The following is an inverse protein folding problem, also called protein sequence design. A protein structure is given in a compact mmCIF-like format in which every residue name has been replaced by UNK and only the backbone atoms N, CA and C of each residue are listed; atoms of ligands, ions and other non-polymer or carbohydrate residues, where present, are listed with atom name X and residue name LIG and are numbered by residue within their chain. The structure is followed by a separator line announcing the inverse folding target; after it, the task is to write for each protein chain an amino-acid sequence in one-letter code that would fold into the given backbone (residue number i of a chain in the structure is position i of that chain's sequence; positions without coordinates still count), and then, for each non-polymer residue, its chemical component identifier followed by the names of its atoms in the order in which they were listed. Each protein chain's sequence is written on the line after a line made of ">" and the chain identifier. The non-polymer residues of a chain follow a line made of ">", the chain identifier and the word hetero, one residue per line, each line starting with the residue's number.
data_IF_511778190146
#
_entry.id   IF_511778190146
#
_cell.length_a   1.000
_cell.length_b   1.000
_cell.length_c   1.000
_cell.angle_alpha   90.00
_cell.angle_beta   90.00
_cell.angle_gamma   90.00
#
_symmetry.space_group_name_H-M   'P 1'
#
loop_
_entity.id
_entity.type
_entity.pdbx_description
1 polymer ?
#
# COMPACT_ATOMS: atom_id res chain seq x y z
N UNK A 1 -23.60 28.36 -3.56
CA UNK A 1 -22.35 27.66 -4.34
C UNK A 1 -22.04 26.65 -4.03
N UNK A 2 -21.13 26.47 -2.41
CA UNK A 2 -20.35 25.94 -2.16
C UNK A 2 -20.91 24.18 -1.97
N UNK A 3 -22.07 23.80 -1.88
CA UNK A 3 -22.80 22.56 -1.51
C UNK A 3 -22.41 21.63 -3.22
N UNK A 4 -23.16 22.41 -3.97
CA UNK A 4 -23.13 21.65 -5.66
C UNK A 4 -21.52 21.43 -5.95
N UNK A 5 -20.90 22.12 -5.57
CA UNK A 5 -18.61 22.17 -5.67
C UNK A 5 -18.98 20.17 -4.93
N UNK A 6 -19.31 20.91 -3.91
CA UNK A 6 -18.89 19.14 -3.25
C UNK A 6 -19.70 18.25 -3.24
N UNK A 7 -21.13 18.43 -4.21
CA UNK A 7 -21.63 16.81 -4.54
C UNK A 7 -20.99 16.24 -5.92
N UNK A 8 -20.39 17.91 -6.54
CA UNK A 8 -19.76 17.56 -7.95
C UNK A 8 -18.49 16.74 -8.02
N UNK A 9 -17.34 17.05 -6.51
CA UNK A 9 -16.66 16.21 -6.53
C UNK A 9 -16.69 15.20 -5.64
N UNK A 10 -17.42 14.77 -4.56
CA UNK A 10 -17.55 13.43 -4.17
C UNK A 10 -18.01 12.00 -5.33
N UNK A 11 -19.33 13.01 -6.51
CA UNK A 11 -19.67 12.13 -7.22
C UNK A 11 -18.06 11.78 -8.35
N UNK A 12 -17.29 12.56 -8.48
CA UNK A 12 -16.15 12.40 -9.31
C UNK A 12 -14.95 11.47 -8.47
N UNK A 13 -14.62 11.23 -7.06
CA UNK A 13 -14.06 10.90 -6.23
C UNK A 13 -14.29 9.34 -6.54
N UNK A 14 -15.66 9.49 -6.04
CA UNK A 14 -16.66 8.12 -5.67
C UNK A 14 -16.45 6.98 -7.25
N UNK A 15 -16.10 7.83 -8.08
CA UNK A 15 -16.29 7.27 -9.54
C UNK A 15 -14.58 6.78 -9.82
N UNK A 16 -13.22 7.51 -9.18
CA UNK A 16 -12.05 7.37 -9.54
C UNK A 16 -11.80 6.29 -8.62
N UNK A 17 -12.33 5.76 -7.83
CA UNK A 17 -12.02 5.12 -6.46
C UNK A 17 -12.45 3.65 -7.39
N UNK A 18 -13.74 3.88 -7.93
CA UNK A 18 -14.08 2.31 -8.15
C UNK A 18 -13.67 2.17 -9.48
N UNK A 19 -13.21 3.01 -10.03
CA UNK A 19 -12.25 2.51 -11.36
C UNK A 19 -10.78 1.64 -11.21
N UNK A 20 -10.25 2.64 -10.09
CA UNK A 20 -9.37 2.19 -9.34
C UNK A 20 -9.35 0.76 -8.58
N UNK A 21 -10.42 0.60 -7.98
CA UNK A 21 -10.30 -0.40 -7.58
C UNK A 21 -11.04 -1.73 -8.44
N UNK A 22 -12.28 -1.86 -8.81
CA UNK A 22 -12.40 -2.84 -9.80
C UNK A 22 -11.67 -2.72 -10.96
N UNK A 23 -11.05 -2.01 -12.10
CA UNK A 23 -10.39 -2.18 -12.90
C UNK A 23 -8.95 -2.55 -13.35
N UNK A 24 -8.63 -1.87 -12.25
CA UNK A 24 -6.88 -1.47 -11.91
C UNK A 24 -6.91 -3.43 -11.07
N UNK A 25 -7.30 -2.72 -9.85
CA UNK A 25 -6.34 -3.66 -8.59
C UNK A 25 -6.73 -4.87 -8.66
N UNK A 26 -8.14 -5.01 -8.38
CA UNK A 26 -8.67 -6.43 -8.63
C UNK A 26 -8.59 -7.19 -9.75
N UNK A 27 -8.72 -7.26 -10.89
CA UNK A 27 -7.85 -7.66 -11.62
C UNK A 27 -6.48 -7.94 -11.75
N UNK A 28 -5.77 -7.15 -11.49
CA UNK A 28 -4.74 -7.21 -11.23
C UNK A 28 -4.34 -8.01 -10.25
N UNK A 29 -4.67 -7.66 -8.73
CA UNK A 29 -4.35 -8.87 -7.80
C UNK A 29 -4.77 -10.33 -8.37
N UNK A 30 -5.93 -10.63 -8.66
CA UNK A 30 -6.51 -11.63 -9.45
C UNK A 30 -5.17 -12.25 -10.13
N UNK A 31 -4.75 -11.48 -11.58
CA UNK A 31 -3.81 -12.12 -12.27
C UNK A 31 -2.37 -12.49 -11.33
N UNK A 32 -1.90 -11.76 -10.33
CA UNK A 32 -0.76 -12.13 -10.00
C UNK A 32 -0.94 -12.88 -8.60
N UNK A 33 -2.10 -13.24 -8.10
CA UNK A 33 -2.66 -14.85 -6.97
C UNK A 33 -2.51 -15.86 -7.66
N UNK A 34 -2.94 -15.68 -9.61
CA UNK A 34 -3.05 -16.87 -10.48
C UNK A 34 -1.63 -17.42 -10.87
N UNK A 35 -0.94 -16.32 -11.06
CA UNK A 35 0.41 -16.36 -11.39
C UNK A 35 1.25 -17.49 -10.39
N UNK A 36 1.11 -16.61 -9.26
CA UNK A 36 1.77 -17.36 -7.62
C UNK A 36 1.23 -18.58 -7.25
N UNK A 37 0.21 -18.96 -7.71
CA UNK A 37 -0.57 -20.47 -7.81
C UNK A 37 0.01 -21.17 -8.30
N UNK A 38 -0.04 -20.71 -10.05
CA UNK A 38 0.81 -21.73 -10.68
C UNK A 38 2.07 -21.97 -10.80
N UNK A 39 2.88 -21.02 -10.13
CA UNK A 39 4.13 -21.28 -9.84
C UNK A 39 4.47 -21.96 -8.68
N UNK A 40 3.66 -22.56 -7.39
CA UNK A 40 3.04 -23.39 -6.47
C UNK A 40 3.11 -24.85 -7.17
N UNK A 41 2.07 -24.42 -7.90
CA UNK A 41 1.76 -26.39 -8.34
C UNK A 41 3.04 -26.57 -9.29
N UNK A 42 3.42 -25.62 -10.04
CA UNK A 42 4.86 -25.98 -11.24
C UNK A 42 5.99 -26.52 -10.02
N UNK A 43 6.46 -26.04 -8.97
CA UNK A 43 7.42 -26.40 -7.91
C UNK A 43 6.69 -26.35 -6.47
N UNK A 44 6.00 -27.48 -6.10
CA UNK A 44 5.70 -27.64 -4.98
C UNK A 44 6.78 -27.69 -3.92
N UNK A 45 8.10 -28.23 -3.99
CA UNK A 45 9.25 -28.45 -3.63
C UNK A 45 9.42 -26.37 -2.53
N UNK A 46 9.00 -25.52 -3.16
CA UNK A 46 8.90 -24.52 -2.39
C UNK A 46 8.15 -24.05 -1.39
N UNK A 47 7.11 -24.98 -0.84
CA UNK A 47 6.06 -24.76 -0.14
C UNK A 47 6.81 -24.96 1.33
N UNK A 48 7.76 -26.04 1.38
CA UNK A 48 8.49 -26.23 2.09
C UNK A 48 10.12 -24.97 2.70
N UNK A 49 10.20 -24.11 1.55
CA UNK A 49 10.58 -22.73 2.09
C UNK A 49 10.44 -22.20 3.10
N UNK A 50 10.86 -21.85 4.12
CA UNK A 50 10.88 -20.74 5.13
C UNK A 50 10.34 -19.33 4.55
N UNK A 51 10.98 -18.81 3.46
CA UNK A 51 10.50 -17.56 3.00
C UNK A 51 9.23 -17.55 2.11
N UNK A 52 9.00 -18.41 1.18
CA UNK A 52 7.52 -18.59 0.60
C UNK A 52 6.53 -18.56 1.86
N UNK A 53 6.73 -19.23 2.82
CA UNK A 53 5.50 -19.52 3.62
C UNK A 53 5.57 -17.74 4.38
N UNK A 54 6.26 -17.19 4.64
CA UNK A 54 6.51 -16.24 5.46
C UNK A 54 5.87 -14.83 4.10
N UNK A 55 6.31 -14.91 2.92
CA UNK A 55 5.42 -14.14 1.78
C UNK A 55 4.31 -14.16 1.43
N UNK A 56 4.21 -15.59 1.85
CA UNK A 56 2.44 -15.70 1.23
C UNK A 56 1.77 -15.12 2.91
N UNK A 57 1.79 -15.12 3.74
CA UNK A 57 1.88 -14.94 5.09
C UNK A 57 1.22 -12.83 4.40
N UNK A 58 2.57 -12.15 4.11
CA UNK A 58 2.22 -11.03 3.86
C UNK A 58 0.97 -10.95 2.67
N UNK A 59 1.18 -11.71 1.36
CA UNK A 59 -0.17 -11.45 0.41
C UNK A 59 -1.34 -11.92 1.33
N UNK A 60 -1.82 -13.05 2.11
CA UNK A 60 -2.88 -12.87 2.47
C UNK A 60 -3.20 -11.84 3.13
N UNK A 61 -2.19 -10.83 3.87
CA UNK A 61 -2.31 -9.71 4.47
C UNK A 61 -2.54 -8.63 3.83
N UNK A 62 -2.02 -8.58 2.32
CA UNK A 62 -2.63 -7.63 1.23
C UNK A 62 -4.11 -8.13 0.63
N UNK A 63 -4.48 -9.17 0.41
CA UNK A 63 -5.53 -9.64 -0.13
C UNK A 63 -6.89 -8.67 1.58
N UNK A 64 -6.66 -9.06 2.28
CA UNK A 64 -7.64 -8.47 3.33
C UNK A 64 -7.58 -6.88 3.61
N UNK A 65 -6.27 -6.65 2.83
CA UNK A 65 -6.14 -4.86 2.96
C UNK A 65 -7.17 -4.52 1.99
N UNK A 66 -6.96 -5.39 1.00
CA UNK A 66 -7.97 -5.00 -0.44
C UNK A 66 -9.32 -4.98 0.01
N UNK A 67 -9.86 -5.62 0.74
CA UNK A 67 -10.71 -6.06 1.05
C UNK A 67 -11.47 -5.26 2.19
N UNK A 68 -10.89 -4.45 3.14
CA UNK A 68 -10.73 -3.61 3.88
C UNK A 68 -10.82 -2.67 3.17
N UNK A 69 -10.19 -1.79 2.23
CA UNK A 69 -10.55 -0.59 2.03
C UNK A 69 -11.71 -0.68 0.39
N UNK A 70 -12.42 -1.76 0.03
CA UNK A 70 -13.49 -1.79 -0.07
C UNK A 70 -14.72 -1.65 0.77
N UNK A 71 -14.97 -1.97 2.02
CA UNK A 71 -15.82 -1.65 3.40
C UNK A 71 -15.25 -0.34 3.65
N UNK A 72 -14.31 0.79 3.26
CA UNK A 72 -14.23 1.88 3.29
C UNK A 72 -14.70 2.55 2.37
N UNK A 73 -14.76 2.79 1.02
CA UNK A 73 -15.24 2.67 -0.09
C UNK A 73 -16.61 2.86 0.03
N UNK A 74 -17.20 2.19 0.45
CA UNK A 74 -18.66 1.96 0.85
C UNK A 74 -18.97 2.50 1.46
N UNK A 75 -18.65 2.71 2.97
CA UNK A 75 -18.42 4.11 4.27
C UNK A 75 -18.29 5.11 3.42
N UNK A 76 -17.43 5.41 2.82
CA UNK A 76 -17.12 6.64 2.45
C UNK A 76 -19.00 7.53 1.38
N UNK A 77 -19.21 6.47 0.36
CA UNK A 77 -20.10 6.42 -0.37
C UNK A 77 -21.51 6.50 0.29
N UNK A 78 -21.72 6.33 1.27
CA UNK A 78 -23.09 6.03 2.12
C UNK A 78 -23.25 7.26 3.17
N UNK A 79 -21.87 8.26 3.45
CA UNK A 79 -21.45 9.34 3.80
C UNK A 79 -21.53 8.86 5.71
N UNK A 80 -21.65 7.72 5.84
CA UNK A 80 -21.58 7.14 7.61
C UNK A 80 -20.01 7.14 7.80
N UNK A 81 -19.36 7.68 6.96
CA UNK A 81 -17.61 6.99 7.54
C UNK A 81 -16.65 8.10 8.39
N UNK A 82 -16.65 7.00 9.15
CA UNK A 82 -15.83 7.73 10.88
C UNK A 82 -14.53 8.10 10.48
N UNK A 83 -13.64 7.87 9.14
CA UNK A 83 -12.26 8.02 9.19
C UNK A 83 -11.92 9.40 8.94
N UNK A 84 -11.01 9.72 9.72
CA UNK A 84 -10.28 10.90 9.46
C UNK A 84 -9.56 10.51 8.54
N UNK A 85 -9.31 12.01 7.45
CA UNK A 85 -8.48 11.98 6.26
C UNK A 85 -6.91 12.05 6.86
N UNK A 86 -6.38 12.08 7.71
CA UNK A 86 -5.13 11.72 7.87
C UNK A 86 -5.24 10.13 7.98
N UNK A 87 -6.19 9.53 8.68
CA UNK A 87 -6.21 7.82 8.75
C UNK A 87 -6.00 7.06 7.26
N UNK A 88 -6.86 8.13 6.72
CA UNK A 88 -6.89 6.97 5.15
C UNK A 88 -5.67 7.44 4.32
N UNK A 89 -4.72 8.90 4.53
CA UNK A 89 -3.36 8.81 4.27
C UNK A 89 -2.54 7.87 4.61
N UNK A 90 -2.54 7.74 6.28
CA UNK A 90 -2.16 6.63 6.21
C UNK A 90 -2.26 5.15 5.80
N UNK A 91 -3.24 4.80 6.15
CA UNK A 91 -3.57 3.82 5.09
C UNK A 91 -3.49 3.53 3.93
N UNK A 92 -3.00 4.80 3.09
CA UNK A 92 -2.50 4.64 1.56
C UNK A 92 -0.69 4.46 1.60
N UNK A 93 -0.05 4.60 2.65
CA UNK A 93 1.40 4.31 2.89
C UNK A 93 1.38 2.88 3.47
N UNK A 94 0.60 2.21 3.94
CA UNK A 94 0.81 1.20 4.41
C UNK A 94 0.51 -0.37 2.96
N UNK A 95 0.57 -0.38 1.73
CA UNK A 95 0.70 -0.77 1.03
C UNK A 95 2.30 -0.63 0.54
N UNK A 96 2.68 0.19 0.60
CA UNK A 96 4.25 0.94 -0.15
C UNK A 96 5.31 0.36 1.20
N UNK A 97 4.62 0.44 2.07
CA UNK A 97 5.54 -0.20 3.51
C UNK A 97 5.86 -1.99 2.97
N UNK A 98 4.45 -2.55 3.13
CA UNK A 98 4.63 -4.20 2.57
C UNK A 98 4.45 -3.92 1.76
N UNK A 99 5.01 -3.55 0.11
CA UNK A 99 5.71 -3.64 -0.86
C UNK A 99 7.18 -3.90 -0.48
N UNK A 100 7.90 -3.04 0.40
CA UNK A 100 9.23 -3.19 0.69
C UNK A 100 9.88 -4.07 1.48
N UNK A 101 8.56 -4.34 2.38
CA UNK A 101 8.85 -5.74 3.34
C UNK A 101 9.33 -7.06 2.58
N UNK A 102 8.27 -7.22 1.85
CA UNK A 102 8.33 -8.22 0.45
C UNK A 102 9.03 -8.21 -0.24
N UNK A 103 9.76 -7.74 -0.81
CA UNK A 103 10.83 -6.93 -1.75
C UNK A 103 12.09 -7.76 -1.08
N UNK A 104 12.46 -7.01 0.21
CA UNK A 104 13.90 -7.14 0.52
C UNK A 104 13.15 -8.86 1.41
N UNK A 105 12.54 -9.39 1.86
CA UNK A 105 12.07 -10.85 2.19
C UNK A 105 12.79 -11.88 0.96
N UNK A 106 12.72 -11.53 -0.24
CA UNK A 106 12.49 -12.24 -1.36
C UNK A 106 13.95 -11.98 -1.29
N UNK A 107 15.16 -10.77 -1.79
CA UNK A 107 16.07 -10.24 -1.96
C UNK A 107 17.42 -11.74 -0.89
N UNK A 108 16.89 -11.42 0.44
CA UNK A 108 17.45 -11.72 1.73
C UNK A 108 17.55 -13.61 1.27
N UNK A 109 16.37 -14.11 1.08
CA UNK A 109 15.83 -15.43 1.04
C UNK A 109 16.85 -16.95 1.41
N UNK A 110 18.13 -15.99 0.44
CA UNK A 110 18.65 -17.39 0.57
C UNK A 110 20.30 -16.62 1.54
N UNK A 111 20.66 -15.77 1.31
CA UNK A 111 21.87 -15.25 1.89
C UNK A 111 21.62 -14.23 2.98
N UNK A 112 21.42 -14.01 4.18
CA UNK A 112 21.37 -12.96 4.95
C UNK A 112 22.93 -12.20 4.66
N UNK A 113 22.87 -11.10 3.58
CA UNK A 113 24.13 -10.60 3.07
C UNK A 113 24.61 -9.99 4.57
N UNK A 114 25.99 -9.97 4.76
CA UNK A 114 26.40 -9.27 6.13
C UNK A 114 27.73 -8.51 4.94
N UNK A 115 26.99 -8.66 3.31
CA UNK A 115 28.16 -7.58 2.59
C UNK A 115 27.63 -5.83 2.70
N UNK A 116 28.59 -5.46 2.93
CA UNK A 116 27.94 -3.75 2.84
C UNK A 116 26.88 -3.12 1.70
N UNK A 117 27.39 -3.86 0.47
CA UNK A 117 26.84 -3.71 -0.57
C UNK A 117 24.81 -3.89 -0.50
N UNK A 118 24.54 -4.74 0.41
CA UNK A 118 23.08 -4.90 0.29
C UNK A 118 22.65 -4.05 1.82
N UNK A 119 23.42 -4.17 2.90
CA UNK A 119 22.71 -2.51 3.78
C UNK A 119 22.86 -0.93 3.23
N UNK A 120 23.74 -1.21 2.06
CA UNK A 120 23.62 0.22 1.24
C UNK A 120 22.64 0.08 0.05
N UNK A 121 21.90 -0.96 -0.12
CA UNK A 121 20.40 -0.70 -1.02
C UNK A 121 19.63 -0.90 0.22
N UNK A 122 19.63 -1.49 0.96
CA UNK A 122 18.31 -1.33 2.03
C UNK A 122 18.51 0.12 2.95
N UNK A 123 19.38 0.80 2.82
CA UNK A 123 19.71 2.23 3.55
C UNK A 123 19.06 3.34 2.50
N UNK A 124 19.54 3.26 1.46
CA UNK A 124 19.36 4.06 0.11
C UNK A 124 17.45 3.95 0.04
N UNK A 125 16.92 3.02 -0.19
CA UNK A 125 15.37 2.78 0.28
C UNK A 125 14.79 3.27 1.12
N UNK A 126 15.08 3.06 3.13
CA UNK A 126 14.47 3.50 3.73
C UNK A 126 14.79 4.97 3.85
N UNK A 127 15.92 5.51 3.40
CA UNK A 127 16.23 6.95 3.02
C UNK A 127 15.81 7.36 2.00
N UNK A 128 15.35 7.24 1.12
CA UNK A 128 14.31 7.99 -0.26
C UNK A 128 12.96 7.53 0.64
N UNK A 129 12.79 6.78 1.39
CA UNK A 129 11.09 6.97 1.99
C UNK A 129 11.37 8.10 2.81
N UNK A 130 12.30 7.65 3.82
CA UNK A 130 11.79 8.58 5.12
C UNK A 130 11.90 10.13 4.80
N UNK A 131 12.69 10.43 2.97
CA UNK A 131 12.94 11.45 2.80
C UNK A 131 11.76 12.07 2.05
N UNK A 132 10.82 11.12 1.78
CA UNK A 132 9.41 11.66 0.68
C UNK A 132 8.55 11.96 2.36
N UNK A 133 8.84 11.27 3.45
CA UNK A 133 7.89 11.12 4.98
C UNK A 133 8.19 12.95 5.17
N UNK A 134 9.80 13.23 5.49
CA UNK A 134 10.27 14.28 5.95
C UNK A 134 9.86 15.48 5.30
N UNK A 135 10.03 15.14 4.00
CA UNK A 135 9.08 16.54 3.02
C UNK A 135 7.93 16.82 3.41
N UNK A 136 6.98 15.76 3.30
CA UNK A 136 5.19 15.96 3.80
C UNK A 136 5.14 16.37 5.18
N UNK A 137 6.07 16.06 6.30
CA UNK A 137 6.01 16.42 7.67
C UNK A 137 6.47 18.07 7.20
N UNK A 138 7.54 18.40 6.59
CA UNK A 138 7.83 19.97 6.65
C UNK A 138 7.06 20.72 6.08
N UNK A 139 6.01 20.41 4.63
CA UNK A 139 5.17 21.47 4.00
C UNK A 139 4.30 21.52 5.43
N UNK A 140 3.79 20.44 5.94
CA UNK A 140 2.57 20.27 6.98
C UNK A 140 2.71 22.16 7.91
N UNK A 141 4.28 21.94 8.59
CA UNK A 141 4.47 23.10 9.24
C UNK A 141 4.73 24.21 9.02
N UNK A 142 5.36 24.62 7.93
CA UNK A 142 4.98 25.62 6.83
C UNK A 142 4.03 26.20 7.03
N UNK A 143 2.82 25.32 6.42
CA UNK A 143 1.46 25.96 6.11
C UNK A 143 0.51 26.09 7.54
N UNK A 144 0.63 25.65 8.80
CA UNK A 144 0.47 26.01 10.04
C UNK A 144 0.75 27.59 10.45
N UNK A 145 2.19 27.48 10.14
CA UNK A 145 2.78 28.60 10.53
C UNK A 145 2.60 30.37 10.24
N UNK A 146 2.14 30.30 8.71
CA UNK A 146 1.43 30.94 8.20
C UNK A 146 0.24 31.09 8.14
N UNK A 147 -0.70 30.18 9.09
CA UNK A 147 -2.08 30.72 9.14
C UNK A 147 -2.26 31.24 10.82
N UNK A 148 -1.08 31.12 11.56
CA UNK A 148 -0.67 31.91 12.88
C UNK A 148 -0.05 33.14 13.07
N UNK A 149 -0.07 34.02 11.40
CA UNK A 149 0.37 35.17 11.51
C UNK A 149 -1.04 36.30 10.88
#
# INVERSE_FOLDING_TARGET
>A
MDNELKIAFNKQYTLMEKRLANIITTPGMILALSMAICMVIMQPSWLSEKWLQIKISFVLGLVIYHSYCYKIMYSLQNGTSTISAKNLRLLNELPTLLLFIIVLLVIFKNNFPTSVATWSVVGLVIFMLASIQLYAKIRKKNENSLSNE
#
